data_IF_051565580367
#
_entry.id   IF_051565580367
#
_cell.length_a   1.000
_cell.length_b   1.000
_cell.length_c   1.000
_cell.angle_alpha   90.00
_cell.angle_beta   90.00
_cell.angle_gamma   90.00
#
_symmetry.space_group_name_H-M   'P 1'
#
loop_
_entity.id
_entity.type
_entity.pdbx_description
1 polymer ?
#
# COMPACT_ATOMS: atom_id res chain seq x y z
N UNK A 1 -25.33 -6.92 1.31
CA UNK A 1 -23.71 -7.22 0.73
C UNK A 1 -23.08 -8.36 1.99
N UNK A 2 -22.81 -9.36 1.63
CA UNK A 2 -22.25 -10.30 2.17
C UNK A 2 -21.28 -9.96 3.30
N UNK A 3 -21.21 -10.46 4.44
CA UNK A 3 -20.21 -10.18 5.39
C UNK A 3 -18.95 -11.08 5.21
N UNK A 4 -18.73 -12.03 5.02
CA UNK A 4 -18.03 -12.90 5.12
C UNK A 4 -17.10 -13.02 4.04
N UNK A 5 -17.23 -12.38 2.53
CA UNK A 5 -16.72 -11.67 1.38
C UNK A 5 -15.59 -10.46 1.80
N UNK A 6 -15.84 -9.94 2.77
CA UNK A 6 -15.32 -8.97 3.83
C UNK A 6 -14.22 -9.10 4.61
N UNK A 7 -14.43 -10.62 4.97
CA UNK A 7 -13.71 -11.31 6.06
C UNK A 7 -12.26 -11.87 5.46
N UNK A 8 -12.65 -12.46 3.95
CA UNK A 8 -11.60 -12.91 3.72
C UNK A 8 -11.22 -12.50 2.57
N UNK A 9 -11.17 -11.34 1.83
CA UNK A 9 -11.10 -10.77 0.51
C UNK A 9 -10.69 -9.34 0.68
N UNK A 10 -10.86 -8.97 2.21
CA UNK A 10 -10.51 -6.99 2.67
C UNK A 10 -8.96 -6.96 2.96
N UNK A 11 -8.27 -6.20 2.12
CA UNK A 11 -7.11 -5.52 2.51
C UNK A 11 -7.68 -4.15 3.11
N UNK A 12 -8.47 -4.92 4.97
CA UNK A 12 -8.89 -3.54 5.79
C UNK A 12 -8.13 -3.53 6.63
N UNK A 13 -7.36 -2.50 6.42
CA UNK A 13 -6.96 -1.95 7.83
C UNK A 13 -8.03 -1.45 8.50
N UNK A 14 -7.80 -1.08 10.25
CA UNK A 14 -9.07 -0.81 10.68
C UNK A 14 -10.00 0.03 10.58
N UNK A 15 -8.67 1.43 10.10
CA UNK A 15 -9.20 2.59 9.96
C UNK A 15 -10.10 2.73 8.15
N UNK A 16 -9.49 1.52 7.39
CA UNK A 16 -10.10 1.65 5.86
C UNK A 16 -11.60 1.00 5.82
N UNK A 17 -12.26 0.69 7.05
CA UNK A 17 -13.25 0.10 7.64
C UNK A 17 -14.30 1.56 7.63
N UNK A 18 -13.76 2.85 8.18
CA UNK A 18 -14.78 3.53 8.67
C UNK A 18 -15.10 4.49 7.77
N UNK A 19 -14.86 5.08 6.77
CA UNK A 19 -15.80 5.38 5.68
C UNK A 19 -15.58 4.97 4.75
N UNK A 20 -16.38 4.97 3.17
CA UNK A 20 -15.97 4.71 1.76
C UNK A 20 -15.30 5.74 1.26
N UNK A 21 -14.94 6.41 1.69
CA UNK A 21 -14.24 8.06 1.55
C UNK A 21 -12.59 7.64 1.93
N UNK A 22 -12.11 7.27 2.92
CA UNK A 22 -11.12 6.31 3.64
C UNK A 22 -10.71 5.23 2.91
N UNK A 23 -11.51 3.91 1.89
CA UNK A 23 -11.36 3.21 1.59
C UNK A 23 -10.74 3.27 -0.25
N UNK A 24 -11.48 4.66 -0.76
CA UNK A 24 -11.28 5.33 -1.92
C UNK A 24 -9.79 6.34 -2.12
N UNK A 25 -9.72 6.47 -0.33
CA UNK A 25 -8.44 7.25 -0.69
C UNK A 25 -6.84 6.28 -0.25
N UNK A 26 -7.28 5.19 0.42
CA UNK A 26 -6.23 3.85 0.67
C UNK A 26 -6.14 3.35 -0.47
N UNK A 27 -6.34 3.38 -1.42
CA UNK A 27 -6.75 2.58 -2.68
C UNK A 27 -6.07 3.41 -3.61
N UNK A 28 -5.92 4.79 -3.85
CA UNK A 28 -5.88 5.53 -4.83
C UNK A 28 -4.29 5.94 -4.23
N UNK A 29 -3.77 5.85 -3.06
CA UNK A 29 -2.03 6.11 -2.88
C UNK A 29 -1.78 4.74 -3.13
N UNK A 30 -2.28 3.48 -2.38
CA UNK A 30 -1.78 2.18 -2.39
C UNK A 30 -0.99 1.93 -4.11
N UNK A 31 -2.19 2.08 -5.13
CA UNK A 31 -2.65 2.35 -6.24
C UNK A 31 -1.18 2.66 -6.78
N UNK A 32 -1.25 4.25 -6.63
CA UNK A 32 0.35 5.08 -6.62
C UNK A 32 1.60 4.35 -6.28
N UNK A 33 1.52 4.02 -5.07
CA UNK A 33 2.84 3.83 -4.56
C UNK A 33 2.84 2.53 -4.94
N UNK A 34 2.27 1.37 -6.10
CA UNK A 34 2.15 0.14 -6.47
C UNK A 34 2.73 0.68 -7.62
N UNK A 35 2.68 1.58 -8.81
CA UNK A 35 3.17 1.98 -9.96
C UNK A 35 4.18 2.41 -9.97
N UNK A 36 4.92 3.16 -8.70
CA UNK A 36 6.20 3.90 -8.44
C UNK A 36 6.96 2.40 -8.17
N UNK A 37 6.65 1.48 -7.37
CA UNK A 37 7.25 0.38 -7.41
C UNK A 37 7.34 -0.56 -8.19
N UNK A 38 6.67 -0.71 -9.57
CA UNK A 38 6.51 -1.93 -10.53
C UNK A 38 7.96 -1.27 -11.54
N UNK A 39 8.15 0.26 -11.52
CA UNK A 39 9.33 0.42 -12.19
C UNK A 39 10.31 0.83 -11.28
N UNK A 40 10.82 0.55 -10.09
CA UNK A 40 11.21 0.19 -9.38
C UNK A 40 12.84 -1.39 -9.61
N UNK A 41 11.21 -2.55 -9.69
CA UNK A 41 11.53 -4.08 -9.65
C UNK A 41 11.99 -3.89 -11.39
N UNK A 42 11.20 -3.40 -11.89
CA UNK A 42 11.35 -3.39 -13.57
C UNK A 42 13.32 -3.08 -13.78
N UNK A 43 13.52 -1.72 -12.80
CA UNK A 43 14.93 -1.92 -13.06
C UNK A 43 15.59 -2.77 -12.06
N UNK A 44 15.51 -3.11 -10.64
CA UNK A 44 16.11 -4.12 -10.38
C UNK A 44 16.45 -5.36 -10.88
N UNK A 45 15.59 -6.05 -12.09
CA UNK A 45 15.40 -6.73 -13.02
C UNK A 45 16.55 -6.97 -13.88
N UNK A 46 16.45 -5.56 -14.41
CA UNK A 46 17.27 -4.95 -15.56
C UNK A 46 18.78 -5.13 -15.46
N UNK A 47 19.09 -4.77 -14.00
CA UNK A 47 20.18 -4.40 -13.11
C UNK A 47 21.02 -5.50 -12.94
N UNK A 48 19.92 -6.55 -12.29
CA UNK A 48 20.61 -8.55 -12.33
C UNK A 48 21.28 -8.47 -13.72
N UNK A 49 20.04 -8.48 -14.31
CA UNK A 49 20.47 -8.89 -15.91
C UNK A 49 21.95 -8.79 -16.44
N UNK A 50 21.89 -7.38 -16.46
CA UNK A 50 23.00 -6.65 -16.60
C UNK A 50 24.65 -6.79 -16.15
N UNK A 51 24.11 -7.08 -15.02
CA UNK A 51 25.60 -7.43 -14.01
C UNK A 51 25.70 -9.20 -14.37
N UNK A 52 25.06 -9.63 -15.03
CA UNK A 52 25.54 -11.33 -15.20
C UNK A 52 25.55 -11.91 -14.00
N UNK A 53 23.92 -11.53 -12.99
CA UNK A 53 23.73 -12.18 -11.95
C UNK A 53 23.03 -13.97 -12.00
N UNK A 54 23.62 -14.72 -11.18
CA UNK A 54 22.86 -15.93 -11.88
C UNK A 54 21.75 -16.13 -11.48
N UNK A 55 20.55 -16.48 -12.25
CA UNK A 55 19.01 -16.23 -12.25
C UNK A 55 18.61 -16.80 -11.56
N UNK A 56 19.34 -17.78 -10.28
CA UNK A 56 18.72 -17.86 -8.80
C UNK A 56 18.88 -16.43 -7.89
N UNK A 57 19.82 -16.05 -7.49
CA UNK A 57 20.02 -14.93 -6.70
C UNK A 57 19.34 -13.30 -7.32
N UNK A 58 18.99 -13.02 -8.48
CA UNK A 58 18.83 -11.82 -9.64
C UNK A 58 17.36 -11.99 -8.58
N UNK A 59 16.64 -13.36 -9.10
CA UNK A 59 15.22 -13.55 -8.79
C UNK A 59 15.07 -13.49 -7.08
N UNK A 60 15.86 -14.32 -6.21
CA UNK A 60 15.54 -13.74 -4.91
C UNK A 60 15.70 -12.16 -4.53
N UNK A 61 16.94 -11.77 -4.99
CA UNK A 61 16.98 -10.17 -4.44
C UNK A 61 16.20 -9.65 -5.16
N UNK A 62 15.52 -9.50 -6.48
CA UNK A 62 13.91 -9.16 -6.92
C UNK A 62 12.85 -8.98 -6.15
N UNK A 63 12.91 -10.48 -5.88
CA UNK A 63 11.33 -10.41 -5.00
C UNK A 63 11.62 -9.98 -3.46
N UNK A 64 12.98 -10.39 -3.11
CA UNK A 64 12.78 -9.06 -1.51
C UNK A 64 12.77 -7.81 -1.73
N UNK A 65 12.78 -7.11 -2.73
CA UNK A 65 12.72 -5.88 -3.14
C UNK A 65 11.45 -5.60 -3.51
N UNK A 66 10.38 -6.24 -4.14
CA UNK A 66 8.99 -6.90 -4.34
C UNK A 66 8.27 -6.64 -2.62
N UNK A 67 8.77 -7.71 -2.09
CA UNK A 67 8.28 -7.74 -0.61
C UNK A 67 8.42 -6.57 0.64
N UNK A 68 9.13 -6.07 0.76
CA UNK A 68 9.66 -4.95 1.14
C UNK A 68 9.01 -3.54 0.69
N UNK A 69 8.81 -3.22 -1.10
CA UNK A 69 8.04 -2.20 -1.30
C UNK A 69 6.52 -2.50 -1.36
N UNK A 70 6.19 -3.64 -0.87
CA UNK A 70 4.62 -3.90 -0.06
C UNK A 70 4.40 -3.65 0.78
N UNK A 71 5.55 -4.37 1.79
CA UNK A 71 5.47 -3.79 3.10
C UNK A 71 5.91 -2.38 3.65
N UNK A 72 6.60 -1.65 2.72
CA UNK A 72 6.67 -0.06 3.15
C UNK A 72 5.22 0.29 2.74
N UNK A 73 4.16 0.23 1.05
CA UNK A 73 3.50 0.84 0.69
C UNK A 73 2.16 0.78 1.85
N UNK A 74 2.24 -0.57 2.23
CA UNK A 74 1.45 -0.70 3.23
C UNK A 74 1.45 0.03 4.60
N UNK A 75 2.56 0.17 5.55
CA UNK A 75 2.72 0.56 6.49
C UNK A 75 2.67 2.40 6.05
N UNK A 76 3.07 2.89 4.90
CA UNK A 76 3.17 3.98 4.59
C UNK A 76 1.51 4.52 4.70
N UNK A 77 0.69 3.82 3.66
CA UNK A 77 -0.89 4.24 3.56
C UNK A 77 -1.24 4.23 4.78
N UNK A 78 -1.17 3.07 5.77
CA UNK A 78 -1.90 2.97 6.85
C UNK A 78 -1.50 4.44 8.06
N UNK A 79 -0.31 4.50 7.54
CA UNK A 79 0.30 6.15 8.76
C UNK A 79 -0.46 7.31 8.15
N UNK A 80 -0.62 7.53 6.79
CA UNK A 80 -1.21 8.33 6.05
C UNK A 80 -2.46 8.86 6.53
N UNK A 81 -3.08 7.28 6.52
CA UNK A 81 -4.72 7.36 6.81
C UNK A 81 -5.06 7.42 8.38
N UNK A 82 -3.81 7.07 9.44
CA UNK A 82 -3.99 7.52 10.55
C UNK A 82 -3.71 8.81 10.79
N UNK A 83 -2.42 10.25 10.16
CA UNK A 83 -2.74 11.05 9.79
C UNK A 83 -4.16 12.27 9.64
N UNK A 84 -4.88 11.37 8.65
CA UNK A 84 -6.36 12.49 7.75
C UNK A 84 -7.54 11.95 8.60
N UNK A 85 -7.53 10.98 9.42
CA UNK A 85 -8.67 10.42 9.58
C UNK A 85 -8.48 9.63 11.48
N UNK A 86 -9.49 10.17 11.70
CA UNK A 86 -10.02 9.35 13.43
C UNK A 86 -10.03 8.54 13.85
N UNK A 87 -9.82 7.20 14.56
CA UNK A 87 -10.17 5.91 15.03
C UNK A 87 -12.03 5.89 14.19
N UNK A 88 -12.90 7.24 14.15
CA UNK A 88 -14.13 6.86 14.37
C UNK A 88 -14.35 7.13 12.20
N UNK A 89 -13.04 7.51 11.26
CA UNK A 89 -13.26 7.56 9.90
C UNK A 89 -13.25 8.74 9.74
N UNK A 90 -13.65 9.81 10.92
CA UNK A 90 -14.26 11.65 10.40
C UNK A 90 -12.55 12.16 9.85
N UNK A 91 -12.62 12.22 8.59
CA UNK A 91 -11.19 13.30 8.29
C UNK A 91 -11.09 13.74 9.85
N UNK A 92 -10.15 14.27 9.85
CA UNK A 92 -9.83 15.63 10.73
C UNK A 92 -9.49 17.09 10.55
N UNK A 93 -9.18 17.08 8.93
CA UNK A 93 -9.90 18.52 8.82
C UNK A 93 -11.32 19.04 8.28
N UNK A 94 -12.67 18.06 8.43
CA UNK A 94 -13.50 18.91 9.05
C UNK A 94 -14.23 18.81 10.35
N UNK A 95 -13.13 18.24 11.54
CA UNK A 95 -12.82 18.30 13.12
C UNK A 95 -12.47 19.85 13.03
N UNK A 96 -11.55 20.17 12.18
CA UNK A 96 -10.61 21.64 12.65
C UNK A 96 -11.73 22.57 12.04
N UNK A 97 -12.43 22.83 11.49
CA UNK A 97 -13.07 23.50 10.36
C UNK A 97 -14.65 23.74 11.40
N UNK A 98 -14.69 22.80 12.33
CA UNK A 98 -16.03 23.05 13.32
C UNK A 98 -15.55 23.80 14.73
N UNK A 99 -14.67 24.30 14.71
CA UNK A 99 -14.11 25.09 15.95
C UNK A 99 -13.58 26.51 15.83
#
# INVERSE_FOLDING_TARGET
SPAWLQARFGHRTRRSKASREAWNAAQRLFGELLWWSGWLVLNTGLSCWLLGMDSGRGLTISMSVVALLVLVARFYTEHVLGREFNEDGIPRAVQRDRR
#
